data_IF_923939656007
#
_entry.id   IF_923939656007
#
_cell.length_a   1.000
_cell.length_b   1.000
_cell.length_c   1.000
_cell.angle_alpha   90.00
_cell.angle_beta   90.00
_cell.angle_gamma   90.00
#
_symmetry.space_group_name_H-M   'P 1'
#
loop_
_entity.id
_entity.type
_entity.pdbx_description
1 polymer ?
#
# COMPACT_ATOMS: atom_id res chain seq x y z
N UNK A 1 -12.06 3.59 10.58
CA UNK A 1 -11.84 3.81 9.63
C UNK A 1 -10.02 3.26 9.39
N UNK A 2 -10.10 2.88 7.54
CA UNK A 2 -8.57 2.49 7.03
C UNK A 2 -7.83 3.63 6.36
N UNK A 3 -6.86 3.33 6.09
CA UNK A 3 -5.78 4.07 5.04
C UNK A 3 -5.37 3.48 3.87
N UNK A 4 -5.45 3.57 2.61
CA UNK A 4 -4.85 3.47 1.16
C UNK A 4 -3.86 2.68 1.39
N UNK A 5 -3.49 1.83 1.06
CA UNK A 5 -2.20 1.10 0.77
C UNK A 5 -1.97 1.51 -0.78
N UNK A 6 -1.18 1.82 -1.37
CA UNK A 6 -0.26 2.49 -2.70
C UNK A 6 0.68 2.56 -2.59
N UNK A 7 0.94 1.68 -3.96
CA UNK A 7 2.75 1.48 -4.15
C UNK A 7 3.77 0.99 -2.52
N UNK A 8 5.00 1.34 -2.32
CA UNK A 8 5.44 0.91 -0.94
C UNK A 8 4.93 1.78 0.03
N UNK A 9 3.81 1.29 0.66
CA UNK A 9 2.94 2.17 1.72
C UNK A 9 3.90 1.91 3.42
N UNK A 10 4.08 2.90 3.56
CA UNK A 10 5.06 3.13 5.46
C UNK A 10 3.69 3.38 6.35
N UNK A 11 2.99 2.20 6.95
CA UNK A 11 2.14 2.42 7.73
C UNK A 11 2.93 2.92 9.28
N UNK A 12 2.47 3.95 9.98
CA UNK A 12 2.99 4.21 11.39
C UNK A 12 1.29 4.16 12.36
N UNK A 13 2.23 3.02 13.33
CA UNK A 13 0.92 3.28 14.27
C UNK A 13 1.20 4.47 15.47
N UNK A 14 -0.03 5.31 15.05
CA UNK A 14 -0.02 6.51 15.69
C UNK A 14 0.04 6.98 17.46
N UNK A 15 -0.62 5.50 18.08
CA UNK A 15 -0.46 5.22 19.28
C UNK A 15 1.01 5.41 20.21
N UNK A 16 1.98 4.48 18.97
CA UNK A 16 3.53 4.31 19.58
C UNK A 16 3.88 5.33 19.03
N UNK A 17 3.92 6.01 17.82
CA UNK A 17 4.93 7.31 17.46
C UNK A 17 4.55 8.66 18.38
N UNK A 18 3.15 8.63 19.11
CA UNK A 18 2.82 9.47 20.37
C UNK A 18 4.08 9.32 21.46
N UNK A 19 4.30 8.55 21.78
CA UNK A 19 4.88 7.83 23.07
C UNK A 19 7.04 8.39 22.85
N UNK A 20 6.92 8.83 21.82
CA UNK A 20 8.56 8.97 21.50
C UNK A 20 8.63 10.20 21.09
N UNK A 21 8.37 11.45 21.14
CA UNK A 21 8.66 13.15 21.16
C UNK A 21 9.99 13.34 20.07
N UNK A 22 10.92 12.48 19.69
CA UNK A 22 11.71 12.33 18.57
C UNK A 22 10.99 12.16 17.39
N UNK A 23 10.76 11.07 17.48
CA UNK A 23 9.94 10.34 16.45
C UNK A 23 8.96 11.74 15.71
N UNK A 24 7.82 12.35 16.52
CA UNK A 24 6.97 13.21 16.46
C UNK A 24 7.76 14.34 15.70
N UNK A 25 8.93 14.58 16.14
CA UNK A 25 9.63 15.99 15.55
C UNK A 25 9.94 15.34 14.40
N UNK A 26 10.61 14.35 14.32
CA UNK A 26 11.28 14.13 12.79
C UNK A 26 10.01 13.70 11.46
N UNK A 27 9.06 13.22 12.05
CA UNK A 27 7.92 13.50 11.53
C UNK A 27 7.37 15.09 10.63
N UNK A 28 6.91 15.85 11.93
CA UNK A 28 6.85 16.74 11.93
C UNK A 28 7.63 17.58 10.75
N UNK A 29 9.18 17.77 11.06
CA UNK A 29 10.34 18.38 10.00
C UNK A 29 9.70 17.67 8.48
N UNK A 30 9.35 16.84 8.28
CA UNK A 30 9.30 16.45 6.78
C UNK A 30 7.56 16.46 6.62
N UNK A 31 6.96 16.93 6.95
CA UNK A 31 5.39 16.80 7.33
C UNK A 31 5.25 18.03 6.26
N UNK A 32 5.97 19.02 5.83
CA UNK A 32 5.56 20.04 4.85
C UNK A 32 6.22 19.63 3.38
N UNK A 33 7.20 18.98 3.31
CA UNK A 33 7.91 18.38 2.55
C UNK A 33 7.63 17.39 1.84
N UNK A 34 6.44 16.10 2.18
CA UNK A 34 5.98 15.52 1.66
C UNK A 34 4.93 15.71 0.69
N UNK A 35 4.77 15.60 -0.28
CA UNK A 35 3.51 15.61 -1.71
C UNK A 35 2.25 15.36 -1.15
N UNK A 36 1.32 15.59 -1.34
CA UNK A 36 0.09 15.49 -0.90
C UNK A 36 -0.42 14.38 -0.91
N UNK A 37 -0.28 13.73 -2.26
CA UNK A 37 -0.80 12.46 -2.94
C UNK A 37 0.52 11.23 -1.78
N UNK A 38 1.46 11.59 -1.36
CA UNK A 38 2.32 10.36 -0.62
C UNK A 38 1.23 10.37 0.70
N UNK A 39 0.81 10.92 1.07
CA UNK A 39 -0.10 11.32 2.38
C UNK A 39 -1.25 11.02 3.10
N UNK A 40 -1.62 9.63 3.78
CA UNK A 40 -3.49 10.00 4.54
C UNK A 40 -3.20 9.43 5.93
N UNK A 41 -4.04 9.56 6.20
CA UNK A 41 -4.28 9.28 8.03
C UNK A 41 -5.95 8.75 8.37
N UNK A 42 -6.23 8.07 9.09
CA UNK A 42 -7.04 7.75 9.72
C UNK A 42 -6.80 7.90 11.22
N UNK A 43 -7.47 7.58 12.45
CA UNK A 43 -7.80 7.80 14.04
C UNK A 43 -6.53 7.62 14.53
N UNK A 44 -5.96 6.00 13.73
CA UNK A 44 -4.90 5.46 14.76
C UNK A 44 -3.73 5.10 13.54
N UNK A 45 -3.53 5.06 12.57
CA UNK A 45 -2.57 5.03 11.38
C UNK A 45 -2.40 5.93 10.64
N UNK A 46 -1.14 6.27 10.32
CA UNK A 46 -0.42 7.13 9.51
C UNK A 46 0.22 6.39 8.61
N UNK A 47 -0.24 6.52 7.02
CA UNK A 47 0.41 6.04 5.81
C UNK A 47 1.09 6.97 5.34
N UNK A 48 1.78 6.70 4.69
CA UNK A 48 3.15 7.54 3.73
C UNK A 48 3.42 7.02 2.61
N UNK A 49 3.17 7.17 1.34
CA UNK A 49 3.77 6.22 -0.16
C UNK A 49 4.69 6.21 -0.96
N UNK A 50 5.40 5.55 -1.06
CA UNK A 50 6.40 5.55 -2.03
C UNK A 50 6.65 4.55 -3.21
N UNK A 51 6.57 5.53 -4.39
CA UNK A 51 7.04 4.67 -5.57
C UNK A 51 7.95 3.48 -5.72
N UNK A 52 8.78 4.44 -5.07
CA UNK A 52 10.17 3.46 -5.36
C UNK A 52 10.23 2.73 -3.95
N UNK A 53 11.03 1.07 -3.70
CA UNK A 53 11.18 0.56 -2.95
C UNK A 53 13.02 1.47 -2.18
N UNK A 54 13.63 1.64 -2.92
CA UNK A 54 15.08 2.56 -2.56
C UNK A 54 14.49 3.55 -1.37
N UNK A 55 13.42 4.76 -2.05
CA UNK A 55 12.98 5.61 -0.76
C UNK A 55 12.23 5.27 0.27
N UNK A 56 11.65 4.01 0.09
CA UNK A 56 10.83 4.00 1.03
C UNK A 56 11.37 3.59 2.13
N UNK A 57 12.91 2.31 2.08
CA UNK A 57 14.12 1.93 2.60
C UNK A 57 14.56 3.14 3.47
N UNK A 58 15.12 4.30 2.55
CA UNK A 58 15.38 5.09 3.03
C UNK A 58 14.67 6.22 4.25
N UNK A 59 13.64 6.56 3.98
CA UNK A 59 12.89 6.84 5.03
C UNK A 59 12.56 5.69 6.29
N UNK A 60 12.30 4.72 6.20
CA UNK A 60 12.13 3.71 7.22
C UNK A 60 13.38 3.81 8.10
N UNK A 61 14.53 4.14 7.50
CA UNK A 61 15.72 4.39 8.31
C UNK A 61 15.84 5.60 8.81
N UNK A 62 15.34 6.69 8.45
CA UNK A 62 15.24 7.75 8.91
C UNK A 62 14.27 7.86 10.40
N UNK A 63 13.23 6.72 10.58
CA UNK A 63 12.13 6.68 11.03
C UNK A 63 12.76 6.25 12.52
N UNK A 64 13.81 5.28 12.45
CA UNK A 64 14.63 4.33 12.97
C UNK A 64 15.59 5.35 14.05
N UNK A 65 15.98 5.91 12.98
CA UNK A 65 17.08 6.92 13.80
C UNK A 65 16.72 7.64 14.41
N UNK A 66 15.23 8.18 14.21
CA UNK A 66 14.53 9.22 14.86
C UNK A 66 13.61 8.72 16.46
N UNK A 67 13.98 7.29 16.14
CA UNK A 67 13.53 6.14 17.54
C UNK A 67 12.26 5.62 17.59
N UNK A 68 11.59 5.57 16.48
CA UNK A 68 10.86 4.27 15.71
C UNK A 68 10.96 3.37 15.79
N UNK A 69 10.45 2.27 15.58
CA UNK A 69 11.22 0.92 15.67
C UNK A 69 10.34 -0.11 14.19
N UNK A 70 10.70 -0.60 14.06
CA UNK A 70 10.36 -1.23 12.24
C UNK A 70 9.84 -2.87 12.99
N UNK A 71 10.91 -3.39 13.67
CA UNK A 71 10.57 -4.73 14.12
C UNK A 71 11.21 -5.05 15.36
N UNK A 72 10.66 -6.07 16.14
CA UNK A 72 12.09 -6.68 17.22
C UNK A 72 11.89 -8.11 17.49
N UNK A 73 12.66 -8.67 17.87
CA UNK A 73 12.89 -10.73 18.17
C UNK A 73 11.61 -10.57 18.96
N UNK A 74 10.55 -11.49 18.79
CA UNK A 74 9.81 -12.12 19.81
C UNK A 74 9.30 -13.38 19.89
N UNK A 75 10.24 -14.66 20.76
CA UNK A 75 10.31 -16.57 20.40
C UNK A 75 10.63 -16.48 19.56
N UNK A 76 12.10 -15.49 18.80
CA UNK A 76 12.70 -15.84 17.61
C UNK A 76 11.41 -15.51 16.52
N UNK A 77 10.65 -14.51 16.34
CA UNK A 77 10.07 -14.20 15.25
C UNK A 77 10.41 -12.42 14.99
N UNK A 78 10.11 -12.11 14.36
CA UNK A 78 10.43 -10.29 13.54
C UNK A 78 8.97 -10.17 13.95
N UNK A 79 8.74 -9.14 14.88
CA UNK A 79 7.40 -8.61 14.74
C UNK A 79 7.42 -7.06 14.57
N UNK A 80 6.63 -6.66 14.06
CA UNK A 80 6.32 -5.26 13.77
C UNK A 80 5.70 -4.40 15.10
N UNK A 81 6.48 -2.63 15.53
CA UNK A 81 6.34 -2.50 16.39
C UNK A 81 5.38 -1.06 16.28
N UNK A 82 6.31 0.16 15.48
CA UNK A 82 5.99 1.18 15.46
C UNK A 82 5.13 1.59 14.47
N UNK A 83 6.68 0.97 13.50
CA UNK A 83 6.09 1.00 11.87
C UNK A 83 6.13 -0.11 10.83
N UNK A 84 5.11 -0.43 10.50
CA UNK A 84 5.38 -1.43 8.84
C UNK A 84 5.73 -1.06 7.37
N UNK A 85 5.82 -1.73 6.86
CA UNK A 85 6.05 -1.77 5.23
C UNK A 85 5.03 -2.24 4.57
N UNK A 86 4.08 -2.03 3.80
CA UNK A 86 2.99 -2.60 3.24
C UNK A 86 2.93 -2.74 1.63
N UNK A 87 3.08 -3.21 1.12
CA UNK A 87 2.91 -3.18 -0.72
C UNK A 87 1.47 -2.78 -1.13
N UNK A 88 1.51 -2.30 -2.25
CA UNK A 88 -0.42 -2.42 -2.61
C UNK A 88 -0.88 -3.58 -2.77
N UNK A 89 -0.13 -4.69 -2.82
CA UNK A 89 -0.50 -6.03 -2.57
C UNK A 89 -0.89 -6.63 -1.76
N UNK A 90 -0.79 -5.88 -0.78
CA UNK A 90 -1.15 -6.58 0.67
C UNK A 90 0.16 -7.41 1.60
N UNK A 91 1.45 -7.24 0.66
CA UNK A 91 2.57 -7.73 1.40
C UNK A 91 3.41 -7.36 2.77
N UNK A 92 3.65 -7.92 3.57
CA UNK A 92 4.21 -7.63 4.71
C UNK A 92 5.49 -8.26 5.33
N UNK A 93 6.50 -8.08 5.36
CA UNK A 93 7.53 -9.02 5.43
C UNK A 93 7.19 -9.54 6.78
N UNK A 94 7.46 -8.67 8.15
CA UNK A 94 7.67 -9.25 8.97
C UNK A 94 6.02 -9.54 9.84
N UNK A 95 5.82 -9.90 11.30
CA UNK A 95 4.16 -10.12 11.77
C UNK A 95 4.04 -8.80 12.20
N UNK A 96 2.67 -8.64 12.18
CA UNK A 96 2.29 -7.24 12.11
C UNK A 96 0.84 -7.40 13.07
N UNK A 97 0.95 -8.10 14.34
CA UNK A 97 -0.60 -7.99 14.84
C UNK A 97 -1.13 -7.04 15.18
N UNK A 98 -0.93 -5.92 14.84
CA UNK A 98 -1.62 -4.68 15.67
C UNK A 98 -2.44 -3.99 14.00
N UNK A 99 -2.15 -4.62 13.36
CA UNK A 99 -2.42 -4.35 11.67
C UNK A 99 -3.38 -5.33 10.88
N UNK A 100 -4.81 -5.00 10.54
CA UNK A 100 -5.19 -6.19 9.73
C UNK A 100 -5.03 -5.59 7.90
N UNK A 101 -4.78 -6.18 7.07
CA UNK A 101 -4.52 -6.01 5.95
C UNK A 101 -5.34 -6.72 5.22
N UNK A 102 -6.15 -5.73 3.82
CA UNK A 102 -7.43 -6.31 3.28
C UNK A 102 -7.52 -5.86 2.15
N UNK A 103 -8.31 -6.32 0.99
CA UNK A 103 -8.86 -5.72 -0.25
C UNK A 103 -9.96 -5.06 -0.49
N UNK A 104 -10.21 -4.06 -0.59
CA UNK A 104 -12.39 -4.14 -0.50
C UNK A 104 -12.52 -3.47 -1.91
N UNK A 105 -13.19 -3.06 -2.25
CA UNK A 105 -14.14 -2.48 -3.50
C UNK A 105 -14.38 -0.99 -3.58
N UNK A 106 -13.73 -0.31 -4.17
CA UNK A 106 -14.64 0.70 -4.58
C UNK A 106 -15.72 0.86 -5.52
N UNK A 107 -16.45 1.95 -5.48
CA UNK A 107 -17.90 2.35 -6.11
C UNK A 107 -18.29 1.85 -7.29
N UNK A 108 -16.68 1.84 -8.32
CA UNK A 108 -16.86 1.53 -9.39
C UNK A 108 -16.28 -0.49 -9.82
N UNK A 109 -16.44 -1.08 -8.57
CA UNK A 109 -15.34 -2.26 -8.39
C UNK A 109 -14.34 -2.11 -8.39
N UNK A 110 -13.29 -1.32 -8.48
CA UNK A 110 -12.28 -0.93 -8.40
C UNK A 110 -11.36 -1.83 -7.15
N UNK A 111 -11.07 -2.67 -6.97
CA UNK A 111 -10.17 -3.22 -6.28
C UNK A 111 -9.32 -2.47 -5.56
N UNK A 112 -9.08 -2.17 -4.42
CA UNK A 112 -7.86 -1.20 -3.30
C UNK A 112 -6.85 -2.24 -2.20
N UNK A 113 -6.06 -1.85 -2.20
CA UNK A 113 -5.43 -2.59 -0.55
C UNK A 113 -5.99 -1.55 0.12
N UNK A 114 -6.30 -1.94 1.54
CA UNK A 114 -6.63 -0.83 2.60
C UNK A 114 -6.12 -1.74 4.02
N UNK A 115 -5.22 -1.09 4.64
CA UNK A 115 -4.65 -1.21 5.99
C UNK A 115 -5.51 -0.13 7.37
N UNK A 116 -5.95 -1.39 8.33
CA UNK A 116 -6.82 -0.75 9.50
C UNK A 116 -6.06 -1.05 10.69
N UNK A 117 -6.36 -0.58 12.19
CA UNK A 117 -5.56 -1.26 13.10
C UNK A 117 -6.87 -2.71 13.82
N UNK A 118 -5.93 -3.84 13.96
CA UNK A 118 -6.97 -5.05 13.83
C UNK A 118 -8.07 -4.39 15.22
N UNK A 119 -7.77 -3.92 15.66
CA UNK A 119 -8.69 -3.68 17.23
C UNK A 119 -10.53 -3.22 16.19
N UNK A 120 -9.97 -3.06 15.22
CA UNK A 120 -11.27 -2.23 14.11
C UNK A 120 -12.46 -3.78 13.78
N UNK A 121 -13.42 -3.91 14.63
CA UNK A 121 -14.22 -5.11 13.69
C UNK A 121 -14.13 -4.66 12.35
N UNK A 122 -14.78 -3.17 11.91
CA UNK A 122 -15.69 -2.88 10.63
C UNK A 122 -14.93 -2.28 10.13
N UNK A 123 -14.61 -2.13 9.04
CA UNK A 123 -14.18 -0.67 7.74
C UNK A 123 -15.54 -0.01 7.76
N UNK A 124 -15.84 1.30 8.19
CA UNK A 124 -16.49 1.88 8.09
C UNK A 124 -16.57 2.99 6.42
N UNK A 125 -14.79 3.09 6.08
CA UNK A 125 -14.30 4.16 5.57
C UNK A 125 -13.15 4.01 5.42
N UNK A 126 -12.39 4.60 4.27
CA UNK A 126 -11.49 4.55 3.35
C UNK A 126 -10.62 5.99 3.43
N UNK A 127 -9.40 6.17 3.78
CA UNK A 127 -8.41 7.75 3.94
C UNK A 127 -7.84 8.11 3.18
N UNK A 128 -8.00 8.59 1.92
CA UNK A 128 -7.53 8.31 0.79
C UNK A 128 -6.49 10.05 0.95
N UNK A 129 -5.49 10.00 -0.05
CA UNK A 129 -4.63 11.29 -0.08
C UNK A 129 -5.30 12.33 -0.66
N UNK A 130 -4.68 13.73 0.01
CA UNK A 130 -5.48 14.27 -0.38
C UNK A 130 -5.16 14.94 -2.20
N UNK A 131 -6.72 14.93 -3.00
CA UNK A 131 -6.26 14.52 -4.40
C UNK A 131 -5.71 13.64 -4.91
N UNK A 132 -6.42 12.54 -4.12
CA UNK A 132 -6.30 10.96 -4.85
C UNK A 132 -7.71 11.10 -5.58
N UNK A 133 -7.40 10.61 -6.65
CA UNK A 133 -8.31 9.87 -7.95
C UNK A 133 -8.17 8.44 -8.40
N UNK A 134 -8.52 7.93 -9.31
CA UNK A 134 -8.34 6.76 -9.88
C UNK A 134 -6.92 6.51 -11.01
N UNK A 135 -7.72 7.85 -11.99
CA UNK A 135 -6.71 8.26 -12.72
C UNK A 135 -5.30 8.87 -12.50
N UNK A 136 -4.96 9.22 -11.48
CA UNK A 136 -3.82 9.48 -11.05
C UNK A 136 -2.66 9.07 -9.96
N UNK A 137 -3.51 7.51 -9.66
CA UNK A 137 -3.28 6.42 -8.78
C UNK A 137 -2.03 6.04 -9.47
N UNK A 138 -1.02 5.36 -8.31
CA UNK A 138 0.01 4.38 -8.60
C UNK A 138 -0.58 3.24 -8.66
N UNK A 139 -1.69 2.59 -8.56
CA UNK A 139 -2.27 1.57 -8.28
C UNK A 139 -2.91 1.23 -9.85
N UNK A 140 -3.31 2.56 -10.72
CA UNK A 140 -4.26 2.11 -12.24
C UNK A 140 -2.19 2.29 -12.98
N UNK A 141 -1.74 3.33 -12.87
CA UNK A 141 -0.23 2.89 -13.37
C UNK A 141 0.66 1.78 -13.49
N UNK A 142 0.57 0.84 -12.27
CA UNK A 142 1.36 -0.19 -11.47
C UNK A 142 0.76 -1.26 -12.66
N UNK A 143 -0.23 -1.10 -12.57
CA UNK A 143 -1.63 -2.50 -12.95
C UNK A 143 -1.33 -2.25 -14.93
N UNK A 144 -1.47 -0.99 -15.71
CA UNK A 144 -1.05 -0.89 -16.68
C UNK A 144 0.31 -1.15 -16.85
N UNK A 145 1.06 -0.99 -16.36
CA UNK A 145 2.57 -1.60 -16.85
C UNK A 145 2.89 -2.81 -16.61
N UNK A 146 2.37 -3.02 -15.25
CA UNK A 146 2.11 -4.50 -14.99
C UNK A 146 1.54 -5.48 -16.15
N UNK A 147 0.31 -4.86 -17.07
CA UNK A 147 -0.53 -5.72 -17.82
C UNK A 147 0.74 -5.66 -19.21
N UNK A 148 1.10 -4.68 -19.51
CA UNK A 148 2.24 -4.40 -20.81
C UNK A 148 3.18 -5.25 -20.08
N UNK A 149 4.19 -5.14 -19.38
CA UNK A 149 4.95 -5.92 -19.20
C UNK A 149 4.66 -7.55 -19.04
N UNK A 150 3.30 -7.99 -19.28
CA UNK A 150 2.82 -9.50 -18.85
C UNK A 150 2.80 -9.92 -20.55
N UNK A 151 1.79 -9.25 -21.09
CA UNK A 151 1.45 -9.08 -22.56
C UNK A 151 2.63 -9.12 -23.29
N UNK A 152 4.17 -8.62 -23.23
CA UNK A 152 5.42 -8.33 -23.87
C UNK A 152 6.17 -9.93 -24.01
N UNK A 153 5.86 -10.21 -22.49
CA UNK A 153 7.33 -11.48 -22.01
C UNK A 153 6.75 -12.77 -21.62
N UNK A 154 5.15 -12.80 -21.37
CA UNK A 154 4.42 -14.08 -21.33
C UNK A 154 2.97 -14.36 -21.99
N UNK A 155 2.96 -15.79 -22.34
CA UNK A 155 1.99 -16.09 -22.73
C UNK A 155 0.70 -15.92 -22.33
N UNK A 156 -0.33 -15.25 -22.76
CA UNK A 156 -1.97 -15.48 -22.31
C UNK A 156 -2.56 -16.65 -22.23
N UNK A 157 -3.22 -17.47 -21.39
CA UNK A 157 -3.48 -18.55 -21.13
C UNK A 157 -5.06 -18.24 -20.83
N UNK A 158 -5.44 -18.06 -19.89
CA UNK A 158 -7.14 -18.04 -19.90
C UNK A 158 -7.43 -16.64 -18.97
N UNK A 159 -8.98 -16.81 -18.73
CA UNK A 159 -9.02 -15.38 -17.78
C UNK A 159 -9.78 -16.30 -16.38
N UNK A 160 -9.53 -15.98 -15.11
CA UNK A 160 -10.05 -16.44 -14.03
C UNK A 160 -10.62 -14.90 -13.19
N UNK A 161 -11.84 -14.71 -12.69
CA UNK A 161 -12.47 -13.90 -11.77
C UNK A 161 -11.92 -13.04 -11.50
N UNK A 162 -10.65 -12.88 -10.66
CA UNK A 162 -9.85 -12.13 -10.18
C UNK A 162 -8.19 -11.86 -10.47
N UNK A 163 -8.03 -12.88 -11.79
CA UNK A 163 -6.61 -13.26 -12.17
C UNK A 163 -6.92 -13.57 -13.85
N UNK A 164 -5.74 -12.70 -14.61
CA UNK A 164 -5.18 -13.22 -15.88
C UNK A 164 -4.31 -14.04 -15.58
N UNK A 165 -4.45 -15.56 -16.13
CA UNK A 165 -3.26 -16.04 -16.28
C UNK A 165 -2.43 -16.52 -17.31
N UNK A 166 -1.19 -15.85 -17.31
CA UNK A 166 0.05 -16.26 -18.50
C UNK A 166 0.92 -17.23 -17.73
N UNK A 167 1.72 -17.78 -18.67
CA UNK A 167 2.85 -18.67 -19.23
C UNK A 167 4.17 -18.20 -18.98
N UNK A 168 4.69 -18.06 -18.57
CA UNK A 168 6.37 -18.38 -18.66
C UNK A 168 7.12 -19.10 -19.62
N UNK A 169 7.29 -18.61 -21.18
CA UNK A 169 7.74 -18.92 -21.71
C UNK A 169 9.62 -20.06 -21.61
N UNK A 170 9.76 -19.39 -20.71
CA UNK A 170 11.09 -20.12 -20.49
C UNK A 170 11.45 -21.48 -19.07
N UNK A 171 10.10 -21.25 -18.86
CA UNK A 171 9.95 -22.08 -17.85
C UNK A 171 8.72 -23.24 -17.69
N UNK A 172 7.78 -22.72 -18.44
CA UNK A 172 5.86 -22.86 -18.66
C UNK A 172 5.30 -23.10 -17.17
N UNK A 173 5.39 -22.19 -16.56
CA UNK A 173 5.42 -22.05 -15.15
C UNK A 173 4.15 -20.92 -15.18
N UNK A 174 2.97 -21.17 -14.38
CA UNK A 174 1.84 -19.94 -14.74
C UNK A 174 2.11 -19.08 -13.68
N UNK A 175 1.92 -17.52 -14.10
CA UNK A 175 2.48 -17.08 -13.06
C UNK A 175 0.65 -16.02 -13.31
N UNK A 176 0.11 -15.82 -12.27
CA UNK A 176 -1.04 -15.21 -12.04
C UNK A 176 -1.14 -13.38 -11.81
N UNK A 177 -2.14 -12.73 -12.71
CA UNK A 177 -1.56 -11.09 -12.60
C UNK A 177 -2.75 -10.42 -12.11
N UNK A 178 -3.12 -10.48 -11.00
CA UNK A 178 -4.41 -9.45 -10.86
C UNK A 178 -4.97 -8.70 -11.16
N UNK A 179 -6.54 -8.72 -11.86
CA UNK A 179 -7.28 -8.06 -12.52
C UNK A 179 -7.69 -6.59 -11.79
N UNK A 180 -7.08 -5.44 -12.01
CA UNK A 180 -8.59 -4.10 -11.81
C UNK A 180 -9.51 -4.03 -13.16
N UNK A 181 -10.34 -4.11 -12.62
CA UNK A 181 -11.60 -4.06 -13.30
C UNK A 181 -11.72 -2.20 -13.10
N UNK A 182 -11.30 -1.45 -13.84
CA UNK A 182 -11.24 -0.26 -13.82
C UNK A 182 -12.60 0.07 -14.59
N UNK A 183 -13.42 0.49 -14.60
CA UNK A 183 -14.48 1.30 -15.67
C UNK A 183 -14.29 2.63 -16.21
N UNK A 184 -14.03 1.91 -17.32
CA UNK A 184 -13.58 3.10 -18.62
C UNK A 184 -14.41 4.15 -18.44
N UNK A 185 -14.17 5.61 -17.29
CA UNK A 185 -14.88 6.49 -17.37
C UNK A 185 -15.55 7.06 -19.06
N UNK A 186 -15.62 7.48 -19.41
CA UNK A 186 -16.28 7.37 -20.80
C UNK A 186 -15.66 9.19 -20.89
N UNK A 187 -14.45 9.19 -21.56
CA UNK A 187 -14.22 10.68 -22.39
C UNK A 187 -15.20 11.67 -22.77
N UNK A 188 -16.52 11.09 -22.37
CA UNK A 188 -17.74 12.30 -22.78
C UNK A 188 -18.09 12.88 -21.47
N UNK A 189 -17.80 12.54 -20.62
CA UNK A 189 -17.80 12.92 -19.03
C UNK A 189 -17.41 14.22 -18.17
N UNK A 190 -16.18 14.53 -19.22
CA UNK A 190 -15.45 15.32 -18.63
C UNK A 190 -15.57 16.76 -19.76
N UNK A 191 -16.92 17.50 -18.97
CA UNK A 191 -17.42 18.78 -20.20
C UNK A 191 -17.92 19.40 -19.18
#
# INVERSE_FOLDING_TARGET
MAVLVEGYSIIINKAQAMKNQEALSALASVEGTLHPMAICSDAGLLRIGFMDLKDANEFVMALESAGLRYNSMENGEEIARDIVMVTQFGEINVTCPWLSVQFTKLKDDTLICVAALQLEEKIDGVAFPKGWAIEVSILKRFYEERTHYMQENYEWVREEPMHDIYRNPDNGEEVRLLKLKMVETPKEALQ
#
